data_IF_297644311599
#
_entry.id   IF_297644311599
#
_cell.length_a   1.000
_cell.length_b   1.000
_cell.length_c   1.000
_cell.angle_alpha   90.00
_cell.angle_beta   90.00
_cell.angle_gamma   90.00
#
_symmetry.space_group_name_H-M   'P 1'
#
loop_
_entity.id
_entity.type
_entity.pdbx_description
1 polymer ?
#
# COMPACT_ATOMS: atom_id res chain seq x y z
N UNK A 1 -0.53 38.89 6.18
CA UNK A 1 -0.89 37.69 6.89
C UNK A 1 0.44 36.86 6.92
N UNK A 2 0.92 36.72 8.10
CA UNK A 2 2.17 35.71 7.71
C UNK A 2 1.77 34.06 8.25
N UNK A 3 1.81 32.65 7.07
CA UNK A 3 1.28 32.10 7.04
C UNK A 3 2.76 31.36 7.77
N UNK A 4 2.62 30.69 8.88
CA UNK A 4 3.30 29.69 9.43
C UNK A 4 3.66 28.24 8.29
N UNK A 5 4.54 28.03 7.98
CA UNK A 5 4.71 26.93 7.21
C UNK A 5 5.11 25.84 8.06
N UNK A 6 3.85 25.36 8.89
CA UNK A 6 4.05 24.19 9.73
C UNK A 6 3.91 22.77 9.03
N UNK A 7 5.36 22.11 9.10
CA UNK A 7 5.40 20.61 8.60
C UNK A 7 4.80 19.91 8.49
N UNK A 8 3.99 18.55 7.78
CA UNK A 8 3.47 17.56 7.81
C UNK A 8 3.63 16.84 9.10
N UNK A 9 5.10 17.04 9.92
CA UNK A 9 5.79 16.11 10.60
C UNK A 9 5.41 16.59 11.76
N UNK A 10 5.02 17.61 12.46
CA UNK A 10 4.21 19.29 13.24
C UNK A 10 3.39 18.48 13.92
N UNK A 11 1.86 17.99 12.67
CA UNK A 11 1.16 17.85 13.10
C UNK A 11 0.14 17.04 13.97
N UNK A 12 -0.60 17.36 14.67
CA UNK A 12 -1.17 16.00 15.36
C UNK A 12 -1.93 14.36 14.87
N UNK A 13 -1.64 13.68 15.04
CA UNK A 13 -2.51 12.24 14.53
C UNK A 13 -3.24 12.22 13.73
N UNK A 14 -4.08 13.31 14.50
CA UNK A 14 -5.89 13.14 14.76
C UNK A 14 -5.76 13.76 13.32
N UNK A 15 -5.19 15.07 13.21
CA UNK A 15 -5.19 16.46 12.08
C UNK A 15 -4.72 15.40 10.75
N UNK A 16 -3.53 14.56 10.57
CA UNK A 16 -2.95 14.00 9.70
C UNK A 16 -4.54 12.97 9.38
N UNK A 17 -5.03 12.38 10.17
CA UNK A 17 -5.70 11.43 9.70
C UNK A 17 -6.90 12.37 9.14
N UNK A 18 -7.66 13.25 9.60
CA UNK A 18 -8.36 14.21 8.75
C UNK A 18 -8.01 14.36 7.63
N UNK A 19 -6.92 14.97 7.68
CA UNK A 19 -6.18 15.29 6.06
C UNK A 19 -5.97 13.77 5.00
N UNK A 20 -5.35 12.70 5.91
CA UNK A 20 -5.10 11.69 4.57
C UNK A 20 -6.86 11.11 4.39
N UNK A 21 -7.76 10.95 5.39
CA UNK A 21 -9.14 11.05 4.84
C UNK A 21 -9.79 11.62 3.67
N UNK A 22 -8.96 12.90 3.50
CA UNK A 22 -9.41 13.91 2.50
C UNK A 22 -9.25 13.41 0.98
N UNK A 23 -8.35 12.55 1.21
CA UNK A 23 -7.61 11.94 -0.58
C UNK A 23 -8.21 10.56 -0.45
N UNK A 24 -7.83 10.39 -1.73
CA UNK A 24 -8.37 8.77 -2.45
C UNK A 24 -7.67 7.83 -1.25
N UNK A 25 -8.16 7.23 -0.02
CA UNK A 25 -6.83 6.44 0.29
C UNK A 25 -5.89 5.54 0.26
N UNK A 26 -6.38 4.81 -0.99
CA UNK A 26 -5.32 4.09 -1.52
C UNK A 26 -4.11 4.74 -2.07
N UNK A 27 -4.39 5.87 -3.03
CA UNK A 27 -3.33 6.86 -3.12
C UNK A 27 -2.44 7.23 -1.93
N UNK A 28 -3.05 7.37 -1.09
CA UNK A 28 -2.53 7.85 0.11
C UNK A 28 -1.66 6.72 0.91
N UNK A 29 -2.07 5.63 1.04
CA UNK A 29 -1.64 4.44 1.26
C UNK A 29 -0.38 4.02 0.17
N UNK A 30 -0.48 3.68 -0.18
CA UNK A 30 0.90 4.05 -1.42
C UNK A 30 1.93 4.63 -1.72
N UNK A 31 1.20 6.22 -1.27
CA UNK A 31 2.24 6.99 -1.20
C UNK A 31 3.06 7.11 0.14
N UNK A 32 2.51 7.29 1.10
CA UNK A 32 2.89 7.74 2.47
C UNK A 32 4.12 5.70 3.01
N UNK A 33 3.23 4.64 2.50
CA UNK A 33 4.35 3.52 2.78
C UNK A 33 5.70 3.94 2.80
N UNK A 34 6.32 3.68 3.99
CA UNK A 34 7.74 3.91 3.92
C UNK A 34 8.65 5.16 3.58
N UNK A 35 7.86 6.23 3.72
CA UNK A 35 7.96 7.31 4.04
C UNK A 35 8.23 8.07 5.44
N UNK A 36 7.59 7.58 6.11
CA UNK A 36 7.90 7.85 7.54
C UNK A 36 7.64 6.77 8.44
N UNK A 37 8.15 6.04 9.48
CA UNK A 37 7.94 5.27 10.33
C UNK A 37 6.71 5.56 11.13
N UNK A 38 6.43 6.97 11.59
CA UNK A 38 4.93 7.51 12.15
C UNK A 38 3.46 7.65 11.03
N UNK A 39 3.97 8.35 10.00
CA UNK A 39 2.97 7.78 8.58
C UNK A 39 2.77 6.58 8.36
N UNK A 40 3.90 5.57 8.33
CA UNK A 40 3.29 4.01 8.23
C UNK A 40 2.52 3.46 9.32
N UNK A 41 2.51 3.81 10.77
CA UNK A 41 1.97 3.33 11.69
C UNK A 41 0.50 4.48 11.30
N UNK A 42 0.20 5.41 11.08
CA UNK A 42 -1.20 5.83 10.69
C UNK A 42 -2.03 5.05 9.60
N UNK A 43 -1.37 4.84 8.71
CA UNK A 43 -2.13 4.11 7.40
C UNK A 43 -2.58 2.65 8.09
N UNK A 44 -1.38 2.16 8.57
CA UNK A 44 -1.81 1.10 9.21
C UNK A 44 -3.05 0.71 10.28
N UNK A 45 -3.27 2.35 10.82
CA UNK A 45 -4.06 2.74 12.19
C UNK A 45 -5.71 1.46 11.43
N UNK A 46 -6.47 0.85 12.62
CA UNK A 46 -7.85 0.21 12.11
C UNK A 46 -9.02 1.02 11.61
N UNK A 47 -8.87 2.35 11.92
CA UNK A 47 -9.59 3.98 11.90
C UNK A 47 -9.77 4.27 10.90
N UNK A 48 -8.62 4.32 10.15
CA UNK A 48 -7.68 5.08 8.81
C UNK A 48 -8.48 3.35 7.99
N UNK A 49 -7.80 2.28 8.08
CA UNK A 49 -8.10 1.25 7.47
C UNK A 49 -9.64 0.76 7.49
N UNK A 50 -10.57 0.49 7.97
CA UNK A 50 -11.89 0.49 7.88
C UNK A 50 -12.79 1.68 6.91
N UNK A 51 -12.02 2.82 6.58
CA UNK A 51 -12.56 3.77 5.72
C UNK A 51 -12.06 3.59 4.09
N UNK A 52 -11.67 2.51 4.16
CA UNK A 52 -11.09 2.16 2.68
C UNK A 52 -12.63 1.28 1.88
N UNK A 53 -12.58 2.30 1.03
CA UNK A 53 -13.36 2.01 -0.27
C UNK A 53 -12.77 1.43 -1.16
N UNK A 54 -12.54 -0.38 -1.33
CA UNK A 54 -12.04 -0.70 -2.37
C UNK A 54 -12.69 -0.45 -3.78
N UNK A 55 -13.54 -0.15 -3.90
CA UNK A 55 -14.98 -0.31 -4.90
C UNK A 55 -14.53 0.66 -6.09
N UNK A 56 -13.88 1.67 -5.91
CA UNK A 56 -13.26 2.62 -6.90
C UNK A 56 -12.30 2.03 -8.09
N UNK A 57 -11.30 1.28 -7.61
CA UNK A 57 -9.87 0.41 -8.15
C UNK A 57 -10.37 -0.01 -9.87
N UNK A 58 -12.08 -0.07 -9.80
CA UNK A 58 -11.91 -1.00 -11.52
C UNK A 58 -11.97 0.30 -12.18
N UNK A 59 -12.28 0.97 -11.83
CA UNK A 59 -13.64 2.45 -13.06
C UNK A 59 -12.66 3.40 -13.43
N UNK A 60 -11.58 3.63 -12.71
CA UNK A 60 -10.92 5.65 -13.13
C UNK A 60 -9.49 5.11 -12.79
N UNK A 61 -8.85 4.92 -13.85
CA UNK A 61 -7.88 5.33 -14.08
C UNK A 61 -6.93 4.77 -15.42
N UNK A 62 -7.18 4.83 -16.35
CA UNK A 62 -6.37 4.57 -17.27
C UNK A 62 -5.55 5.87 -17.91
N UNK A 63 -5.13 6.69 -16.57
CA UNK A 63 -4.67 7.77 -16.75
C UNK A 63 -3.16 7.82 -16.26
N UNK A 64 -2.61 6.77 -15.43
CA UNK A 64 -1.22 6.69 -14.91
C UNK A 64 -0.36 5.50 -15.89
N UNK A 65 -0.22 5.53 -16.90
CA UNK A 65 0.44 4.44 -17.55
C UNK A 65 1.60 4.59 -17.05
N UNK A 66 2.71 5.59 -17.01
CA UNK A 66 3.71 5.40 -16.33
C UNK A 66 4.37 5.07 -15.16
N UNK A 67 3.48 4.90 -13.94
CA UNK A 67 3.33 4.12 -12.88
C UNK A 67 2.79 2.48 -12.74
N UNK A 68 2.01 2.61 -14.21
CA UNK A 68 1.75 1.18 -14.60
C UNK A 68 2.80 0.53 -14.78
N UNK A 69 3.71 1.23 -15.24
CA UNK A 69 5.04 0.41 -16.32
C UNK A 69 6.03 -0.09 -14.78
N UNK A 70 5.88 0.70 -14.32
CA UNK A 70 6.72 0.46 -12.74
C UNK A 70 5.89 -0.32 -11.62
N UNK A 71 4.99 -0.10 -11.79
CA UNK A 71 4.25 -1.05 -10.75
C UNK A 71 4.09 -2.80 -11.35
N UNK A 72 3.59 -2.80 -12.22
CA UNK A 72 3.42 -4.05 -13.30
C UNK A 72 5.22 -4.44 -13.44
N UNK A 73 6.00 -3.85 -13.98
CA UNK A 73 7.48 -4.67 -13.44
C UNK A 73 8.23 -4.91 -12.13
N UNK A 74 7.20 -4.37 -11.45
CA UNK A 74 7.50 -4.91 -10.21
C UNK A 74 6.48 -6.19 -9.93
N UNK A 75 5.55 -6.32 -9.92
CA UNK A 75 4.48 -7.53 -10.08
C UNK A 75 5.34 -8.32 -10.34
N UNK A 76 5.86 -8.30 -11.70
CA UNK A 76 6.45 -9.32 -12.81
C UNK A 76 8.19 -10.16 -12.21
N UNK A 77 8.55 -8.91 -11.68
CA UNK A 77 9.97 -9.35 -11.35
C UNK A 77 10.52 -9.74 -10.09
N UNK A 78 9.66 -9.16 -9.29
CA UNK A 78 9.31 -9.69 -7.73
C UNK A 78 8.65 -10.10 -7.31
N UNK A 79 7.38 -10.32 -7.43
CA UNK A 79 5.86 -10.73 -6.36
C UNK A 79 6.02 -12.13 -7.24
N UNK A 80 5.76 -11.99 -8.62
CA UNK A 80 5.27 -13.44 -9.26
C UNK A 80 6.26 -14.31 -9.19
N UNK A 81 7.54 -14.08 -9.14
CA UNK A 81 8.34 -15.21 -9.11
C UNK A 81 8.65 -15.44 -7.40
N UNK A 82 8.55 -14.97 -6.37
CA UNK A 82 8.16 -15.25 -5.29
C UNK A 82 6.75 -15.81 -4.86
N UNK A 83 6.03 -15.75 -5.85
CA UNK A 83 5.03 -16.56 -5.21
C UNK A 83 5.10 -17.92 -6.15
N UNK A 84 5.48 -17.88 -7.02
CA UNK A 84 6.11 -18.69 -7.75
C UNK A 84 6.75 -20.17 -7.06
N UNK A 85 7.75 -19.67 -6.45
CA UNK A 85 8.80 -19.74 -5.26
C UNK A 85 8.48 -20.98 -4.15
N UNK A 86 7.37 -19.69 -3.73
CA UNK A 86 6.15 -20.42 -2.35
C UNK A 86 5.64 -21.74 -2.77
N UNK A 87 5.18 -21.79 -4.40
CA UNK A 87 3.82 -23.15 -4.62
C UNK A 87 4.69 -23.85 -4.97
N UNK A 88 5.89 -23.84 -5.82
CA UNK A 88 6.79 -24.86 -6.12
C UNK A 88 7.28 -25.47 -4.97
N UNK A 89 7.16 -24.72 -3.59
CA UNK A 89 7.79 -25.20 -2.47
C UNK A 89 7.02 -25.98 -1.57
N UNK A 90 5.82 -25.43 -1.14
CA UNK A 90 4.27 -26.11 -1.09
C UNK A 90 4.17 -27.16 -2.02
N UNK A 91 4.26 -27.27 -3.22
CA UNK A 91 4.22 -28.70 -3.75
C UNK A 91 5.40 -30.12 -3.85
N UNK A 92 6.46 -29.38 -3.55
CA UNK A 92 7.43 -30.16 -2.89
C UNK A 92 7.55 -30.65 -1.48
N UNK A 93 6.98 -30.00 -0.77
CA UNK A 93 6.46 -30.12 1.05
C UNK A 93 5.28 -31.30 0.72
N UNK A 94 4.31 -31.10 -0.38
CA UNK A 94 3.34 -32.27 -0.29
C UNK A 94 3.62 -33.17 -1.33
N UNK A 95 4.95 -33.48 -1.49
CA UNK A 95 5.04 -34.78 -2.20
C UNK A 95 6.27 -35.26 -1.13
N UNK A 96 6.67 -34.43 -0.64
CA UNK A 96 7.55 -35.20 0.69
C UNK A 96 6.53 -36.11 1.76
N UNK A 97 5.51 -35.24 2.20
CA UNK A 97 4.45 -35.82 3.02
C UNK A 97 3.49 -37.26 1.92
N UNK A 98 3.88 -37.08 0.84
CA UNK A 98 3.46 -38.57 0.44
C UNK A 98 4.10 -39.73 0.61
N UNK A 99 5.52 -40.03 1.16
CA UNK A 99 5.94 -40.73 1.08
C UNK A 99 6.84 -41.49 2.79
N UNK A 100 5.74 -40.70 3.60
CA UNK A 100 5.75 -41.06 4.90
C UNK A 100 4.49 -41.71 5.00
#
# INVERSE_FOLDING_TARGET
MEYSCIGLNDLPDEILMIIFKKFNNLDVLYSLQAVNQRLNQIIHDPIFTSGLTFVKWFSHNFINLISRDTILKRFCLQILPEIHDKIKWLDHESSLMKYI
#
